data_IF_020318922663
#
_entry.id   IF_020318922663
#
_cell.length_a   1.000
_cell.length_b   1.000
_cell.length_c   1.000
_cell.angle_alpha   90.00
_cell.angle_beta   90.00
_cell.angle_gamma   90.00
#
_symmetry.space_group_name_H-M   'P 1'
#
loop_
_entity.id
_entity.type
_entity.pdbx_description
1 polymer ?
#
# COMPACT_ATOMS: atom_id res chain seq x y z
N UNK A 1 7.28 -2.38 10.69
CA UNK A 1 7.47 -2.50 9.04
C UNK A 1 6.81 -3.63 8.14
N UNK A 2 6.56 -3.03 7.47
CA UNK A 2 5.81 -4.06 6.38
C UNK A 2 6.95 -5.68 5.94
N UNK A 3 6.43 -6.49 6.26
CA UNK A 3 7.04 -7.99 6.02
C UNK A 3 6.96 -8.42 4.72
N UNK A 4 7.69 -8.83 3.63
CA UNK A 4 7.52 -9.27 2.55
C UNK A 4 8.61 -10.27 2.09
N UNK A 5 8.02 -11.61 1.55
CA UNK A 5 7.92 -12.90 1.29
C UNK A 5 8.17 -13.24 -0.34
N UNK A 6 8.49 -14.39 -0.67
CA UNK A 6 8.73 -14.46 -1.85
C UNK A 6 6.99 -14.56 -2.30
N UNK A 7 6.15 -15.19 -1.72
CA UNK A 7 4.56 -15.34 -2.47
C UNK A 7 3.87 -13.90 -2.41
N UNK A 8 4.42 -12.67 -2.13
CA UNK A 8 4.40 -11.33 -1.76
C UNK A 8 4.93 -10.26 -2.44
N UNK A 9 5.87 -10.80 -3.25
CA UNK A 9 6.94 -9.95 -4.19
C UNK A 9 6.88 -9.02 -5.19
N UNK A 10 5.71 -9.70 -5.90
CA UNK A 10 4.46 -8.56 -6.63
C UNK A 10 4.26 -7.78 -6.11
N UNK A 11 2.98 -7.80 -4.60
CA UNK A 11 2.94 -6.90 -4.01
C UNK A 11 3.57 -5.66 -3.88
N UNK A 12 5.14 -6.10 -3.34
CA UNK A 12 6.03 -4.81 -3.06
C UNK A 12 6.40 -4.35 -3.96
N UNK A 13 6.76 -4.67 -5.16
CA UNK A 13 6.60 -4.45 -6.94
C UNK A 13 6.10 -2.82 -6.93
N UNK A 14 4.42 -3.63 -7.03
CA UNK A 14 3.21 -2.76 -7.41
C UNK A 14 3.40 -1.72 -6.20
N UNK A 15 3.75 -1.56 -4.65
CA UNK A 15 3.94 -0.78 -3.82
C UNK A 15 4.66 0.37 -4.14
N UNK A 16 6.10 0.20 -3.96
CA UNK A 16 6.80 0.73 -4.36
C UNK A 16 7.13 1.85 -5.47
N UNK A 17 6.35 1.12 -6.97
CA UNK A 17 6.00 1.90 -7.97
C UNK A 17 4.72 3.35 -7.82
N UNK A 18 3.62 2.52 -6.64
CA UNK A 18 2.65 3.53 -6.96
C UNK A 18 3.16 4.46 -5.75
N UNK A 19 4.06 4.57 -4.87
CA UNK A 19 4.50 4.96 -3.57
C UNK A 19 5.31 6.65 -4.75
N UNK A 20 5.98 5.70 -5.32
CA UNK A 20 7.15 6.43 -6.22
C UNK A 20 6.60 7.54 -7.10
N UNK A 21 5.58 6.98 -7.68
CA UNK A 21 4.50 8.06 -8.70
C UNK A 21 3.69 9.00 -7.25
N UNK A 22 3.35 9.21 -6.63
CA UNK A 22 3.23 9.87 -5.48
C UNK A 22 4.22 10.55 -4.84
N UNK A 23 4.74 10.15 -5.40
CA UNK A 23 6.70 10.76 -5.00
C UNK A 23 7.23 11.70 -3.07
N UNK A 24 6.12 10.68 -2.35
CA UNK A 24 6.23 10.66 -1.17
C UNK A 24 7.25 9.97 -0.54
N UNK A 25 8.67 10.23 -0.01
CA UNK A 25 9.84 9.94 0.58
C UNK A 25 9.31 8.54 1.74
N UNK A 26 8.16 9.17 2.87
CA UNK A 26 7.91 8.24 3.65
C UNK A 26 6.57 7.13 3.68
N UNK A 27 6.13 7.47 2.55
CA UNK A 27 5.32 6.40 1.74
C UNK A 27 6.31 4.80 0.73
N UNK A 28 6.82 5.54 0.16
CA UNK A 28 8.10 4.86 0.09
C UNK A 28 8.92 3.97 0.69
N UNK A 29 9.30 4.09 2.07
CA UNK A 29 10.45 3.79 2.10
C UNK A 29 9.40 2.75 3.60
N UNK A 30 8.09 3.11 3.65
CA UNK A 30 6.98 2.57 4.70
C UNK A 30 6.89 0.86 3.23
N UNK A 31 6.32 1.43 2.30
CA UNK A 31 5.96 0.63 0.93
C UNK A 31 7.15 -0.65 0.97
N UNK A 32 8.42 0.00 0.84
CA UNK A 32 9.13 -1.40 0.48
C UNK A 32 10.18 -1.85 1.82
N UNK A 33 8.94 -1.83 2.80
CA UNK A 33 9.43 -2.49 4.17
C UNK A 33 10.64 -1.90 4.67
N UNK A 34 11.69 -0.88 3.92
CA UNK A 34 12.47 -0.43 4.70
C UNK A 34 12.32 0.67 6.28
N UNK A 35 11.05 1.00 6.75
CA UNK A 35 10.48 2.10 7.34
C UNK A 35 9.79 1.94 8.54
N UNK A 36 9.67 1.99 9.64
CA UNK A 36 8.04 1.93 10.42
C UNK A 36 7.48 2.97 10.63
N UNK A 37 6.08 2.97 10.92
CA UNK A 37 5.71 4.16 11.69
C UNK A 37 5.90 4.40 13.36
N UNK A 38 6.24 6.02 13.14
CA UNK A 38 6.30 6.50 15.00
C UNK A 38 5.16 6.76 15.57
N UNK A 39 4.37 6.72 15.01
CA UNK A 39 3.30 7.00 15.62
C UNK A 39 1.93 6.97 14.46
N UNK A 40 0.32 7.82 15.04
CA UNK A 40 -0.52 7.84 14.63
C UNK A 40 -0.79 8.84 13.20
N UNK A 41 0.54 10.07 13.52
CA UNK A 41 0.32 11.15 12.33
C UNK A 41 0.82 10.71 10.83
N UNK A 42 1.70 9.89 11.08
CA UNK A 42 2.14 9.06 10.15
C UNK A 42 1.63 7.59 9.43
N UNK A 43 0.84 7.18 10.36
CA UNK A 43 -0.17 6.18 9.97
C UNK A 43 -1.37 6.89 9.33
N UNK A 44 -1.83 8.40 9.58
CA UNK A 44 -2.39 8.75 8.80
C UNK A 44 -2.11 9.33 7.40
N UNK A 45 -0.86 9.50 7.31
CA UNK A 45 -0.24 9.91 6.20
C UNK A 45 -0.28 8.84 5.45
N UNK A 46 0.14 7.26 5.46
CA UNK A 46 0.36 5.95 5.03
C UNK A 46 -0.59 5.68 4.84
N UNK A 47 -1.81 5.53 5.39
CA UNK A 47 -3.10 5.01 4.46
C UNK A 47 -4.08 6.60 3.90
N UNK A 48 -4.08 7.28 3.83
CA UNK A 48 -3.85 8.59 2.80
C UNK A 48 -3.38 7.87 1.42
N UNK A 49 -1.48 8.15 1.77
CA UNK A 49 -0.89 7.91 0.44
C UNK A 49 -0.99 6.12 -0.19
N UNK A 50 -1.79 4.87 0.61
CA UNK A 50 -1.98 3.76 0.07
C UNK A 50 -3.31 4.24 -0.85
N UNK A 51 -4.71 5.03 -0.11
CA UNK A 51 -5.74 4.75 -0.79
C UNK A 51 -5.25 5.63 -2.29
N UNK A 52 -4.49 6.40 -2.18
CA UNK A 52 -4.06 7.02 -3.47
C UNK A 52 -3.53 6.25 -4.58
N UNK A 53 -2.66 5.38 -3.88
CA UNK A 53 -2.00 4.13 -4.67
C UNK A 53 -3.26 3.01 -5.13
N UNK A 54 -3.82 3.10 -4.72
CA UNK A 54 -5.20 2.58 -4.97
C UNK A 54 -6.24 2.66 -6.15
N UNK A 55 -5.97 4.56 -6.19
CA UNK A 55 -6.51 5.15 -7.02
C UNK A 55 -5.99 5.08 -8.47
N UNK A 56 -4.79 4.80 -8.58
CA UNK A 56 -3.50 4.57 -9.82
C UNK A 56 -3.69 3.23 -10.12
N UNK A 57 -3.64 2.37 -9.11
CA UNK A 57 -4.06 0.77 -9.71
C UNK A 57 -5.44 0.43 -10.12
N UNK A 58 -6.31 1.12 -9.79
CA UNK A 58 -7.46 0.99 -10.26
C UNK A 58 -7.46 1.21 -12.24
N UNK A 59 -7.21 2.61 -12.28
CA UNK A 59 -6.56 3.19 -13.71
C UNK A 59 -5.72 2.69 -14.30
N UNK A 60 -4.79 1.98 -13.74
CA UNK A 60 -3.70 1.10 -14.69
C UNK A 60 -4.33 0.18 -15.34
N UNK A 61 -5.13 -1.13 -13.81
CA UNK A 61 -5.93 -1.88 -14.28
C UNK A 61 -7.54 -1.89 -15.39
N UNK A 62 -7.50 -0.80 -15.50
CA UNK A 62 -8.78 -0.72 -16.18
C UNK A 62 -7.94 -0.63 -17.71
N UNK A 63 -7.46 -0.27 -17.89
CA UNK A 63 -6.18 0.01 -19.13
C UNK A 63 -5.23 -1.40 -19.15
N UNK A 64 -5.17 -2.40 -19.25
CA UNK A 64 -4.29 -3.13 -19.30
C UNK A 64 -3.05 -2.86 -18.81
N UNK A 65 -2.82 -1.95 -18.14
CA UNK A 65 -1.46 -1.69 -17.90
C UNK A 65 -0.08 -2.77 -17.36
N UNK A 66 0.92 -3.04 -17.83
CA UNK A 66 1.59 -3.85 -17.45
C UNK A 66 2.75 -3.61 -16.63
N UNK A 67 2.84 -3.81 -14.88
CA UNK A 67 4.10 -2.83 -14.38
C UNK A 67 4.96 -4.04 -13.75
N UNK A 68 5.98 -4.17 -14.77
CA UNK A 68 7.68 -5.17 -14.25
C UNK A 68 6.90 -6.05 -14.30
N UNK A 69 6.32 -6.54 -15.80
CA UNK A 69 5.86 -7.91 -16.04
C UNK A 69 4.53 -8.35 -14.86
N UNK A 70 3.91 -7.43 -14.44
CA UNK A 70 2.84 -8.21 -13.36
C UNK A 70 1.59 -7.40 -14.16
N UNK A 71 0.69 -8.44 -14.38
CA UNK A 71 -0.28 -8.07 -15.35
C UNK A 71 -1.84 -8.09 -14.21
N UNK A 72 -1.71 -9.06 -13.17
CA UNK A 72 -2.87 -9.28 -11.89
C UNK A 72 -2.55 -7.94 -11.42
N UNK A 73 -3.01 -6.85 -11.64
CA UNK A 73 -2.53 -5.33 -10.93
C UNK A 73 -3.69 -5.76 -9.42
N UNK A 74 -5.15 -5.77 -9.96
CA UNK A 74 -6.10 -6.41 -8.99
C UNK A 74 -6.02 -6.78 -7.86
N UNK A 75 -5.59 -8.15 -8.15
CA UNK A 75 -5.18 -9.15 -6.80
C UNK A 75 -3.66 -8.98 -6.01
N UNK A 76 -2.68 -8.07 -6.66
CA UNK A 76 -1.76 -7.48 -6.45
C UNK A 76 -2.43 -6.76 -5.08
N UNK A 77 -2.64 -5.97 -5.60
CA UNK A 77 -3.37 -4.83 -4.83
C UNK A 77 -4.05 -5.27 -3.71
N UNK A 78 -5.14 -5.82 -3.85
CA UNK A 78 -5.48 -7.35 -2.86
C UNK A 78 -4.73 -7.33 -1.76
N UNK A 79 -3.49 -8.08 -1.96
CA UNK A 79 -2.44 -8.86 -0.97
C UNK A 79 -2.15 -7.72 -0.60
N UNK A 80 -1.81 -6.13 -0.96
CA UNK A 80 -1.47 -5.38 -0.07
C UNK A 80 -1.67 -5.07 0.84
N UNK A 81 -3.22 -4.96 0.56
CA UNK A 81 -4.72 -4.09 1.35
C UNK A 81 -4.40 -5.21 2.53
N UNK A 82 -4.52 -6.31 2.09
CA UNK A 82 -4.43 -6.99 3.67
C UNK A 82 -2.83 -7.06 4.52
N UNK A 83 -1.92 -6.99 3.95
CA UNK A 83 -0.98 -6.54 4.54
C UNK A 83 -0.80 -5.39 5.34
N UNK A 84 -1.51 -3.95 4.76
CA UNK A 84 -1.25 -2.49 5.12
C UNK A 84 -2.00 -2.69 6.29
N UNK A 85 -3.41 -3.08 6.08
CA UNK A 85 -4.22 -3.30 6.98
C UNK A 85 -4.33 -4.19 8.28
N UNK A 86 -3.37 -5.44 8.03
CA UNK A 86 -2.87 -6.13 8.70
C UNK A 86 -2.04 -5.56 10.09
N UNK A 87 -1.08 -4.44 9.35
CA UNK A 87 0.01 -3.90 9.89
C UNK A 87 -0.39 -3.19 10.46
N UNK A 88 -1.48 -2.19 10.42
CA UNK A 88 -2.20 -0.94 10.87
C UNK A 88 -2.98 -1.67 12.40
N UNK A 89 -3.52 -2.75 11.87
CA UNK A 89 -4.32 -3.12 13.37
C UNK A 89 -3.41 -4.29 14.42
N UNK A 90 -2.03 -4.69 13.78
CA UNK A 90 -0.97 -5.30 14.61
C UNK A 90 -0.60 -3.70 15.70
N UNK A 91 -0.22 -2.87 14.99
CA UNK A 91 0.40 -1.38 15.37
C UNK A 91 -0.75 -0.40 16.53
N UNK A 92 -2.02 -0.95 16.21
CA UNK A 92 -2.83 -0.52 17.52
C UNK A 92 -3.25 1.06 16.59
N UNK A 93 -2.99 1.27 15.28
CA UNK A 93 -4.01 2.14 14.41
C UNK A 93 -5.69 1.40 13.66
N UNK A 94 -5.98 0.38 14.52
CA UNK A 94 -7.10 -0.09 13.85
C UNK A 94 -8.04 0.79 13.78
N UNK A 95 -8.19 1.79 14.22
CA UNK A 95 -9.39 2.67 14.71
C UNK A 95 -9.70 3.86 13.28
N UNK A 96 -7.99 4.04 12.92
CA UNK A 96 -7.15 5.20 11.89
C UNK A 96 -7.94 4.57 10.54
N UNK A 97 -7.53 2.68 10.35
CA UNK A 97 -7.67 2.21 9.49
C UNK A 97 -9.06 1.65 8.80
N UNK A 98 -10.01 1.74 9.91
CA UNK A 98 -11.78 1.38 9.58
C UNK A 98 -12.18 2.38 9.39
N UNK A 99 -11.76 3.62 9.51
CA UNK A 99 -12.74 4.82 9.57
C UNK A 99 -12.51 4.90 8.10
N UNK A 100 -11.04 5.15 7.67
CA UNK A 100 -10.74 4.96 6.20
C UNK A 100 -11.43 3.94 5.36
N UNK A 101 -11.62 3.02 6.02
CA UNK A 101 -12.15 2.00 4.91
C UNK A 101 -13.71 2.32 4.50
N UNK A 102 -14.53 2.62 5.54
CA UNK A 102 -16.17 3.03 5.69
C UNK A 102 -15.96 4.60 4.57
N UNK A 103 -15.22 5.25 4.24
CA UNK A 103 -15.27 6.24 3.59
C UNK A 103 -15.56 6.13 1.92
N UNK A 104 -14.65 4.55 1.47
CA UNK A 104 -14.55 4.29 0.40
C UNK A 104 -15.56 3.36 -0.05
#
# INVERSE_FOLDING_TARGET
MLEYNEGSQNAKTLAVHYATRIGNHKLIAFMSGEDDLSGADEAAEIIQGFWEMTDFAIVDHNNDVVIDGIVDIEFWMHKLFNKVGGYMIKNGYKQLWDASVAER
#
